data_IF_698883871749
#
_entry.id   IF_698883871749
#
_cell.length_a   1.000
_cell.length_b   1.000
_cell.length_c   1.000
_cell.angle_alpha   90.00
_cell.angle_beta   90.00
_cell.angle_gamma   90.00
#
_symmetry.space_group_name_H-M   'P 1'
#
loop_
_entity.id
_entity.type
_entity.pdbx_description
1 polymer ?
#
# COMPACT_ATOMS: atom_id res chain seq x y z
N UNK A 1 1.85 12.22 -15.93
CA UNK A 1 2.26 11.31 -15.22
C UNK A 1 1.07 10.41 -14.91
N UNK A 2 1.54 9.29 -14.60
CA UNK A 2 0.55 8.14 -14.50
C UNK A 2 0.63 7.80 -12.62
N UNK A 3 -0.13 8.32 -12.08
CA UNK A 3 -0.16 8.52 -11.27
C UNK A 3 -0.99 7.51 -10.60
N UNK A 4 -0.98 6.07 -10.48
CA UNK A 4 -2.36 5.46 -9.51
C UNK A 4 -2.93 6.45 -8.49
N UNK A 5 -4.47 5.83 -8.34
CA UNK A 5 -4.99 6.58 -6.85
C UNK A 5 -4.60 6.14 -5.61
N UNK A 6 -4.21 5.15 -5.74
CA UNK A 6 -3.50 4.58 -4.33
C UNK A 6 -2.11 4.81 -4.26
N UNK A 7 -1.09 5.47 -5.08
CA UNK A 7 -0.07 5.86 -4.89
C UNK A 7 0.29 7.09 -3.89
N UNK A 8 -0.52 8.17 -3.92
CA UNK A 8 -0.22 8.73 -2.79
C UNK A 8 -0.32 8.59 -1.20
N UNK A 9 -1.20 7.60 -0.82
CA UNK A 9 -1.00 6.92 0.39
C UNK A 9 -0.41 6.16 0.85
N UNK A 10 0.24 5.20 -0.33
CA UNK A 10 1.27 4.34 -0.04
C UNK A 10 3.03 5.21 -0.25
N UNK A 11 2.82 6.30 -0.63
CA UNK A 11 4.01 7.18 -0.62
C UNK A 11 3.85 7.62 0.35
N UNK A 12 3.13 8.24 1.22
CA UNK A 12 3.09 8.92 2.29
C UNK A 12 3.95 7.84 3.35
N UNK A 13 3.28 6.79 3.82
CA UNK A 13 3.45 5.80 3.90
C UNK A 13 5.42 5.28 3.80
N UNK A 14 5.77 4.87 2.75
CA UNK A 14 6.92 4.83 2.23
C UNK A 14 8.03 5.93 3.14
N UNK A 15 7.69 6.99 2.70
CA UNK A 15 8.81 8.19 3.42
C UNK A 15 8.13 9.13 4.34
N UNK A 16 8.01 8.45 5.35
CA UNK A 16 7.79 8.31 6.44
C UNK A 16 8.76 7.47 7.26
N UNK A 17 9.92 8.02 7.85
CA UNK A 17 10.61 7.28 8.74
C UNK A 17 10.51 6.20 9.43
N UNK A 18 9.74 6.83 10.24
CA UNK A 18 8.70 5.76 11.45
C UNK A 18 7.63 6.17 11.28
N UNK A 19 6.32 5.11 9.88
CA UNK A 19 5.15 5.43 9.94
C UNK A 19 4.29 4.32 10.93
N UNK A 20 2.92 5.14 10.78
CA UNK A 20 2.40 4.27 12.12
C UNK A 20 1.83 3.56 11.03
N UNK A 21 1.27 2.28 11.80
CA UNK A 21 0.07 1.85 11.31
C UNK A 21 -0.96 1.91 10.55
N UNK A 22 -1.34 3.08 11.10
CA UNK A 22 -2.57 3.95 10.78
C UNK A 22 -2.28 4.57 9.43
N UNK A 23 -0.70 5.09 8.68
CA UNK A 23 -0.75 4.90 7.55
C UNK A 23 -0.36 3.81 6.51
N UNK A 24 -0.18 3.04 7.40
CA UNK A 24 0.13 1.42 6.50
C UNK A 24 -1.21 1.23 6.14
N UNK A 25 -1.90 1.14 6.82
CA UNK A 25 -3.35 0.27 6.54
C UNK A 25 -4.15 1.37 5.70
N UNK A 26 -3.95 2.18 6.04
CA UNK A 26 -4.82 3.37 4.63
C UNK A 26 -4.55 3.26 3.50
N UNK A 27 -2.87 3.06 3.08
CA UNK A 27 -2.34 2.71 1.53
C UNK A 27 -2.95 1.27 1.65
N UNK A 28 -2.73 0.26 2.50
CA UNK A 28 -3.25 -0.81 2.18
C UNK A 28 -5.09 -0.91 1.57
N UNK A 29 -5.60 -0.08 2.19
CA UNK A 29 -6.92 -0.02 1.97
C UNK A 29 -7.40 0.50 0.94
N UNK A 30 -6.04 1.35 0.50
CA UNK A 30 -6.24 2.02 -1.00
C UNK A 30 -6.27 1.04 -2.33
N UNK A 31 -5.17 0.71 -1.89
CA UNK A 31 -4.60 -0.65 -2.97
C UNK A 31 -5.77 -1.53 -3.13
N UNK A 32 -6.45 -1.91 -2.42
CA UNK A 32 -7.00 -3.32 -1.91
C UNK A 32 -8.62 -2.36 -2.71
N UNK A 33 -9.21 -1.41 -2.50
CA UNK A 33 -9.97 -0.94 -2.71
C UNK A 33 -10.23 -1.06 -4.41
N UNK A 34 -9.03 -0.38 -5.44
CA UNK A 34 -8.35 -0.12 -6.32
C UNK A 34 -8.65 -1.85 -7.01
N UNK A 35 -7.80 -2.49 -6.11
CA UNK A 35 -8.43 -4.17 -7.14
C UNK A 35 -9.27 -4.30 -7.16
N UNK A 36 -10.21 -4.27 -5.84
CA UNK A 36 -11.75 -4.35 -6.19
C UNK A 36 -12.27 -4.50 -7.02
N UNK A 37 -12.08 -2.83 -7.15
CA UNK A 37 -12.88 -2.26 -8.23
C UNK A 37 -12.61 -3.07 -9.83
N UNK A 38 -11.54 -3.52 -10.06
CA UNK A 38 -11.05 -3.89 -11.13
C UNK A 38 -11.87 -5.32 -11.41
N UNK A 39 -12.03 -5.75 -10.13
CA UNK A 39 -13.35 -7.16 -10.39
C UNK A 39 -14.63 -6.98 -10.78
N UNK A 40 -15.06 -5.49 -10.38
CA UNK A 40 -16.65 -4.75 -10.62
C UNK A 40 -16.61 -4.24 -11.92
N UNK A 41 -15.86 -4.26 -12.93
CA UNK A 41 -15.77 -4.33 -14.25
C UNK A 41 -14.66 -2.57 -14.62
N UNK A 42 -13.76 -2.38 -13.85
CA UNK A 42 -12.97 -1.11 -13.81
C UNK A 42 -11.30 -1.78 -14.21
N UNK A 43 -11.29 -2.15 -15.29
CA UNK A 43 -10.14 -2.54 -15.37
C UNK A 43 -9.02 -2.32 -15.07
N UNK A 44 -7.94 -3.11 -14.68
CA UNK A 44 -6.36 -2.26 -14.28
C UNK A 44 -5.49 -2.78 -15.13
N UNK A 45 -4.77 -2.45 -15.16
CA UNK A 45 -3.73 -2.15 -16.31
C UNK A 45 -2.74 -3.34 -15.92
N UNK A 46 -1.96 -3.89 -16.74
CA UNK A 46 -0.96 -5.31 -16.04
C UNK A 46 -0.03 -4.45 -15.50
N UNK A 47 0.14 -3.44 -15.61
CA UNK A 47 1.30 -2.64 -15.06
C UNK A 47 1.24 -2.31 -13.49
N UNK A 48 -0.16 -1.81 -13.75
CA UNK A 48 -0.73 -1.53 -12.44
C UNK A 48 -1.15 -2.44 -11.17
N UNK A 49 -1.50 -3.27 -11.46
CA UNK A 49 -2.00 -4.94 -11.48
C UNK A 49 -0.69 -5.40 -10.37
N UNK A 50 0.72 -5.36 -11.43
CA UNK A 50 2.43 -5.44 -10.96
C UNK A 50 2.42 -4.62 -9.86
N UNK A 51 2.53 -3.19 -9.92
CA UNK A 51 3.19 -2.55 -9.14
C UNK A 51 1.89 -2.63 -8.22
N UNK A 52 0.78 -2.84 -7.71
CA UNK A 52 -0.10 -2.91 -6.61
C UNK A 52 0.28 -3.97 -6.09
N UNK A 53 0.30 -4.89 -6.29
CA UNK A 53 0.91 -6.15 -5.70
C UNK A 53 2.17 -6.18 -5.15
N UNK A 54 3.23 -5.00 -5.98
CA UNK A 54 4.74 -5.25 -5.20
C UNK A 54 4.26 -4.30 -4.16
N UNK A 55 3.48 -3.32 -4.30
CA UNK A 55 3.37 -2.18 -3.18
C UNK A 55 2.74 -3.33 -1.81
N UNK A 56 1.74 -3.87 -1.88
CA UNK A 56 1.42 -4.78 -0.55
C UNK A 56 2.43 -5.73 -0.38
N UNK A 57 2.93 -6.01 -0.64
CA UNK A 57 4.23 -6.45 -0.43
C UNK A 57 5.18 -5.81 0.42
N UNK A 58 5.24 -4.60 -0.11
CA UNK A 58 6.44 -3.77 0.62
C UNK A 58 5.59 -3.36 1.87
N UNK A 59 4.52 -3.14 1.89
CA UNK A 59 3.78 -2.32 3.35
C UNK A 59 3.63 -3.39 4.12
N UNK A 60 3.43 -4.95 3.67
CA UNK A 60 3.44 -5.83 4.54
C UNK A 60 4.69 -6.10 5.22
N UNK A 61 6.36 -6.26 4.80
CA UNK A 61 7.41 -6.06 5.45
C UNK A 61 6.75 -4.63 6.52
N UNK A 62 6.65 -3.94 5.70
CA UNK A 62 7.06 -2.49 6.78
C UNK A 62 5.71 -2.29 8.10
N UNK A 63 4.69 -3.22 7.54
CA UNK A 63 3.86 -3.69 8.98
C UNK A 63 5.09 -4.83 9.93
N UNK A 64 5.38 -5.76 9.59
CA UNK A 64 6.47 -5.95 10.47
C UNK A 64 7.30 -5.67 11.40
N UNK A 65 7.84 -4.70 10.12
CA UNK A 65 9.19 -3.93 10.98
C UNK A 65 8.60 -2.87 12.02
N UNK A 66 7.39 -2.55 11.64
CA UNK A 66 6.70 -1.73 12.61
C UNK A 66 6.33 -2.31 14.29
N UNK A 67 5.96 -3.45 13.64
CA UNK A 67 5.64 -4.73 15.11
C UNK A 67 6.41 -4.91 15.89
N UNK A 68 7.55 -5.17 14.93
CA UNK A 68 8.73 -5.71 15.86
C UNK A 68 9.27 -4.54 16.71
N UNK A 69 9.32 -3.72 16.10
CA UNK A 69 9.87 -2.39 17.14
C UNK A 69 9.10 -2.32 18.30
N UNK A 70 7.73 -2.25 17.92
CA UNK A 70 6.58 -2.18 18.71
C UNK A 70 6.97 -3.14 19.97
N UNK A 71 6.75 -4.08 19.76
CA UNK A 71 7.38 -5.81 20.37
C UNK A 71 8.69 -5.45 21.73
N UNK A 72 9.81 -4.92 20.70
CA UNK A 72 11.12 -4.55 21.39
C UNK A 72 11.03 -3.04 22.42
N UNK A 73 10.41 -2.52 21.79
CA UNK A 73 10.90 -1.44 23.11
C UNK A 73 9.61 -1.20 24.52
#
# INVERSE_FOLDING_TARGET
MNQYVWQAPYAAAMLEPHPSQRLITTAENAINARLQESLRGHPISPHEHQAAKDALNHLRLLKREVEKQRLTS
#
